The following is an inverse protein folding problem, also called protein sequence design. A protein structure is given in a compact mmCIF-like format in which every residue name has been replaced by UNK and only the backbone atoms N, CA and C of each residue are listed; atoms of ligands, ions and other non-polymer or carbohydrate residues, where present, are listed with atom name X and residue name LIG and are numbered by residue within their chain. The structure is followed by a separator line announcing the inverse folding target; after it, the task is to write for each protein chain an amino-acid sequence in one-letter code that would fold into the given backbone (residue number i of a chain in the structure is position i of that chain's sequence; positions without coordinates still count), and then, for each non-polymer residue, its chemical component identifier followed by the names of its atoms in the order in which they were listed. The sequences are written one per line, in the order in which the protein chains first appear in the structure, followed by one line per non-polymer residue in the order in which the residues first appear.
data_IF_681836079981
#
_entry.id   IF_681836079981
#
_cell.length_a   1.000
_cell.length_b   1.000
_cell.length_c   1.000
_cell.angle_alpha   90.00
_cell.angle_beta   90.00
_cell.angle_gamma   90.00
#
_symmetry.space_group_name_H-M   'P 1'
#
loop_
_entity.id
_entity.type
_entity.pdbx_description
1 polymer ?
#
# COMPACT_ATOMS: atom_id res chain seq x y z
N UNK A 1 16.11 -41.17 4.51
CA UNK A 1 15.05 -39.68 4.31
C UNK A 1 15.19 -38.96 5.53
N UNK A 2 15.81 -37.99 5.27
CA UNK A 2 15.90 -36.32 6.03
C UNK A 2 15.05 -35.80 6.56
N UNK A 3 13.48 -35.91 6.53
CA UNK A 3 12.14 -35.42 6.51
C UNK A 3 12.31 -35.01 8.48
N UNK A 4 12.54 -36.21 8.91
CA UNK A 4 11.77 -37.01 10.09
C UNK A 4 13.36 -36.04 10.89
N UNK A 5 13.93 -35.79 11.21
CA UNK A 5 15.46 -35.27 11.76
C UNK A 5 15.14 -33.79 11.33
N UNK A 6 14.53 -33.34 9.94
CA UNK A 6 14.43 -31.64 9.71
C UNK A 6 13.17 -31.46 10.59
N UNK A 7 11.95 -32.46 10.99
CA UNK A 7 11.07 -32.18 11.93
C UNK A 7 11.36 -32.16 13.26
N UNK A 8 12.21 -32.97 14.05
CA UNK A 8 12.92 -32.66 15.13
C UNK A 8 13.40 -31.43 15.61
N UNK A 9 14.47 -31.18 14.18
CA UNK A 9 14.85 -30.03 14.37
C UNK A 9 13.93 -28.75 14.72
N UNK A 10 13.12 -28.47 14.00
CA UNK A 10 11.99 -27.74 13.61
C UNK A 10 11.12 -27.66 15.28
N UNK A 11 11.11 -28.79 15.64
CA UNK A 11 10.10 -28.90 17.09
C UNK A 11 11.02 -28.32 17.94
N UNK A 12 12.04 -28.97 17.92
CA UNK A 12 13.36 -27.75 18.86
C UNK A 12 13.58 -26.70 18.76
N UNK A 13 13.55 -25.80 17.65
CA UNK A 13 13.59 -24.41 17.60
C UNK A 13 12.27 -24.10 17.81
N UNK A 14 10.68 -24.75 18.09
CA UNK A 14 9.37 -24.33 18.34
C UNK A 14 8.42 -23.52 17.10
N UNK A 15 9.12 -24.13 15.76
CA UNK A 15 8.95 -23.87 14.31
C UNK A 15 7.81 -25.26 14.12
N UNK A 16 6.65 -25.08 14.08
CA UNK A 16 5.55 -25.87 13.50
C UNK A 16 5.88 -26.66 12.31
N UNK A 17 5.98 -28.18 12.37
CA UNK A 17 6.56 -28.61 11.24
C UNK A 17 5.44 -29.40 10.36
N UNK A 18 4.84 -29.53 8.90
CA UNK A 18 4.21 -30.26 8.12
C UNK A 18 4.86 -30.53 7.05
N UNK A 19 4.13 -31.68 6.98
CA UNK A 19 4.73 -32.62 5.76
C UNK A 19 3.07 -32.66 4.85
N UNK A 20 3.03 -31.78 3.97
CA UNK A 20 1.99 -31.70 3.48
C UNK A 20 1.98 -32.11 1.67
N UNK A 21 1.15 -33.44 1.35
CA UNK A 21 0.96 -34.08 0.57
C UNK A 21 0.24 -33.23 -0.61
N UNK A 22 -0.17 -31.61 -0.18
CA UNK A 22 -1.10 -30.98 -1.29
C UNK A 22 -1.03 -29.73 -0.77
N UNK A 23 -1.18 -28.56 -1.31
CA UNK A 23 -1.06 -27.25 -1.14
C UNK A 23 -2.64 -26.51 -0.27
N UNK A 24 -3.51 -27.67 -0.13
CA UNK A 24 -4.44 -26.94 0.87
C UNK A 24 -4.63 -27.09 2.00
N UNK A 25 -3.92 -28.07 2.39
CA UNK A 25 -3.62 -27.53 4.22
C UNK A 25 -2.71 -26.29 4.66
N UNK A 26 -1.96 -26.19 3.85
CA UNK A 26 -1.21 -24.80 3.72
C UNK A 26 -1.92 -23.71 3.66
N UNK A 27 -2.74 -23.35 2.70
CA UNK A 27 -3.74 -22.48 2.64
C UNK A 27 -4.64 -22.22 3.68
N UNK A 28 -5.11 -23.02 3.72
CA UNK A 28 -6.18 -22.76 5.43
C UNK A 28 -5.02 -22.37 6.40
N UNK A 29 -3.91 -22.90 6.51
CA UNK A 29 -3.35 -22.15 8.28
C UNK A 29 -2.72 -20.22 7.75
N UNK A 30 -2.51 -20.44 6.22
CA UNK A 30 -2.08 -18.71 5.81
C UNK A 30 -3.55 -17.83 5.91
N UNK A 31 -4.41 -18.26 5.46
CA UNK A 31 -5.83 -17.44 5.26
C UNK A 31 -6.30 -16.92 6.78
N UNK A 32 -6.09 -18.20 7.92
CA UNK A 32 -6.68 -18.15 9.12
C UNK A 32 -5.35 -17.56 9.79
N UNK A 33 -4.60 -16.96 9.27
CA UNK A 33 -3.47 -16.27 10.58
C UNK A 33 -3.18 -17.08 11.47
N UNK A 34 -2.76 -18.23 11.49
CA UNK A 34 -2.75 -19.39 12.13
C UNK A 34 -1.08 -19.31 12.29
N UNK A 35 -0.08 -19.02 11.45
CA UNK A 35 1.08 -18.33 11.08
C UNK A 35 1.82 -17.32 10.89
N UNK A 36 2.87 -16.91 11.82
CA UNK A 36 3.25 -15.57 11.15
C UNK A 36 4.25 -15.36 10.26
N UNK A 37 4.63 -16.63 9.84
CA UNK A 37 6.06 -16.93 8.76
C UNK A 37 6.01 -18.07 8.10
N UNK A 38 6.10 -18.32 7.07
CA UNK A 38 6.52 -19.75 6.45
C UNK A 38 8.34 -20.23 5.78
N UNK A 39 8.48 -20.97 5.88
CA UNK A 39 9.48 -21.59 5.41
C UNK A 39 8.92 -22.93 4.07
N UNK A 40 8.84 -22.53 2.92
CA UNK A 40 8.68 -23.47 2.46
C UNK A 40 9.43 -24.25 1.58
N UNK A 41 9.47 -25.80 1.69
CA UNK A 41 10.88 -26.67 0.94
C UNK A 41 9.97 -27.60 -0.09
N UNK A 42 9.99 -27.38 -1.13
CA UNK A 42 9.19 -27.89 -2.61
C UNK A 42 10.06 -27.83 -3.83
N UNK A 43 9.31 -28.55 -4.79
CA UNK A 43 9.69 -28.23 -6.30
C UNK A 43 8.96 -26.51 -6.64
N UNK A 44 9.96 -26.07 -7.41
CA UNK A 44 9.51 -24.73 -7.84
C UNK A 44 8.17 -24.33 -8.17
N UNK A 45 7.66 -25.19 -9.12
CA UNK A 45 6.21 -25.05 -9.15
C UNK A 45 4.62 -24.75 -7.98
N UNK A 46 5.62 -25.84 -7.31
CA UNK A 46 5.01 -25.72 -6.10
C UNK A 46 5.30 -24.59 -4.96
N UNK A 47 6.33 -23.81 -5.17
CA UNK A 47 6.73 -22.80 -4.05
C UNK A 47 6.19 -21.47 -4.98
N UNK A 48 6.18 -21.38 -6.26
CA UNK A 48 5.68 -20.28 -7.38
C UNK A 48 3.92 -20.33 -6.63
N UNK A 49 3.43 -21.60 -6.73
CA UNK A 49 2.13 -21.33 -6.31
C UNK A 49 1.27 -20.91 -5.24
N UNK A 50 2.68 -20.66 -4.34
CA UNK A 50 2.63 -20.11 -3.02
C UNK A 50 2.31 -18.58 -2.83
N UNK A 51 3.29 -18.28 -3.13
CA UNK A 51 3.62 -16.85 -3.22
C UNK A 51 2.42 -16.02 -3.43
N UNK A 52 1.47 -15.85 -4.15
CA UNK A 52 0.54 -14.83 -4.62
C UNK A 52 -0.16 -15.01 -3.08
N UNK A 53 -0.47 -16.39 -2.06
CA UNK A 53 -1.39 -16.45 -1.10
C UNK A 53 -0.44 -15.90 -0.17
N UNK A 54 0.73 -16.12 0.15
CA UNK A 54 1.40 -15.55 0.96
C UNK A 54 1.28 -13.47 1.27
N UNK A 55 1.49 -13.09 0.00
CA UNK A 55 1.45 -12.31 -0.15
C UNK A 55 0.44 -11.23 -0.24
N UNK A 56 -1.07 -12.10 -0.60
CA UNK A 56 -2.01 -11.50 -0.41
C UNK A 56 -2.56 -11.41 1.15
N UNK A 57 -1.82 -12.20 1.94
CA UNK A 57 -2.25 -12.80 3.38
C UNK A 57 -0.80 -11.86 4.07
N UNK A 58 0.16 -11.01 3.37
CA UNK A 58 1.22 -10.23 4.63
C UNK A 58 1.74 -10.99 5.67
N UNK A 59 2.05 -12.89 4.63
CA UNK A 59 2.73 -13.70 5.46
C UNK A 59 3.95 -13.74 5.41
N UNK A 60 4.91 -13.69 5.61
CA UNK A 60 6.71 -13.40 5.14
C UNK A 60 6.79 -15.07 5.00
N UNK A 61 7.21 -15.46 4.03
CA UNK A 61 7.65 -16.57 3.40
C UNK A 61 9.34 -16.45 2.85
N UNK A 62 9.71 -17.42 3.51
CA UNK A 62 11.15 -18.36 2.36
C UNK A 62 10.68 -19.79 1.34
N UNK A 63 11.27 -19.22 0.30
CA UNK A 63 11.17 -20.68 -0.14
C UNK A 63 12.63 -21.06 -0.82
N UNK A 64 12.89 -22.58 -0.57
CA UNK A 64 13.92 -23.20 -0.37
C UNK A 64 13.62 -24.22 -1.77
N UNK A 65 14.10 -24.05 -2.77
CA UNK A 65 13.38 -24.91 -4.07
C UNK A 65 14.57 -26.48 -3.60
N UNK A 66 13.85 -27.89 -4.27
CA UNK A 66 14.66 -29.22 -4.15
C UNK A 66 15.55 -28.67 -5.13
N UNK A 67 16.69 -29.36 -5.13
CA UNK A 67 17.64 -29.65 -5.30
C UNK A 67 17.52 -30.19 -6.82
N UNK A 68 16.86 -31.36 -6.48
CA UNK A 68 16.06 -32.61 -7.32
C UNK A 68 14.97 -32.56 -7.49
N UNK A 69 14.19 -32.22 -8.09
CA UNK A 69 12.33 -31.88 -8.13
C UNK A 69 11.45 -33.28 -9.04
N UNK A 70 10.82 -33.22 -8.41
CA UNK A 70 10.01 -34.76 -8.48
C UNK A 70 9.34 -35.55 -7.32
N UNK A 71 8.64 -36.21 -8.14
CA UNK A 71 7.63 -36.89 -7.12
C UNK A 71 8.22 -37.81 -5.96
N UNK A 72 9.79 -38.69 -6.63
CA UNK A 72 10.33 -39.67 -6.30
C UNK A 72 11.94 -38.89 -6.07
N UNK A 73 12.99 -39.38 -4.98
CA UNK A 73 14.06 -39.36 -5.00
C UNK A 73 14.44 -38.08 -4.85
N UNK A 74 13.51 -36.72 -4.37
CA UNK A 74 13.84 -35.60 -4.46
C UNK A 74 15.28 -35.35 -3.34
N UNK A 75 15.99 -34.33 -3.49
CA UNK A 75 17.25 -33.96 -2.90
C UNK A 75 16.58 -32.40 -2.13
N UNK A 76 17.35 -32.07 -1.16
CA UNK A 76 17.22 -30.57 -0.70
C UNK A 76 18.99 -30.48 -0.02
N UNK A 77 19.94 -28.97 -0.10
CA UNK A 77 20.70 -28.95 0.77
C UNK A 77 20.21 -29.21 2.27
N UNK A 78 19.74 -29.77 2.55
CA UNK A 78 19.62 -30.19 4.53
C UNK A 78 20.26 -29.04 5.37
N UNK A 79 21.52 -28.78 5.41
CA UNK A 79 22.30 -27.94 5.64
C UNK A 79 22.31 -26.74 5.63
N UNK A 80 21.64 -26.00 4.55
CA UNK A 80 20.93 -24.94 3.93
C UNK A 80 19.63 -24.52 4.80
N UNK A 81 18.47 -25.73 4.62
CA UNK A 81 17.81 -25.67 5.20
C UNK A 81 17.58 -25.34 7.17
N UNK A 82 18.44 -26.66 7.42
CA UNK A 82 18.94 -25.81 9.11
C UNK A 82 19.28 -24.70 9.15
N UNK A 83 20.16 -24.10 8.63
CA UNK A 83 20.75 -22.66 8.43
C UNK A 83 19.63 -21.61 8.65
N UNK A 84 18.62 -21.80 7.37
CA UNK A 84 17.14 -20.61 7.63
C UNK A 84 16.41 -21.47 8.80
N UNK A 85 15.87 -22.89 9.23
CA UNK A 85 15.23 -22.72 10.42
C UNK A 85 16.15 -21.92 11.75
N UNK A 86 17.33 -22.04 11.39
CA UNK A 86 18.08 -21.64 12.69
C UNK A 86 17.97 -19.89 13.08
N UNK A 87 17.96 -19.26 11.84
CA UNK A 87 18.21 -17.67 11.53
C UNK A 87 16.68 -17.45 12.19
N UNK A 88 17.13 -16.20 13.73
CA UNK A 88 16.08 -15.61 14.14
C UNK A 88 16.40 -14.26 14.44
N UNK A 89 15.63 -13.67 13.88
CA UNK A 89 16.13 -12.00 14.90
C UNK A 89 15.29 -11.90 16.02
N UNK A 90 15.83 -11.58 17.39
CA UNK A 90 15.74 -11.40 18.50
C UNK A 90 15.11 -9.89 18.28
N UNK A 91 14.81 -9.03 17.51
CA UNK A 91 13.96 -7.55 17.26
C UNK A 91 12.47 -8.66 17.13
N UNK A 92 11.64 -7.80 17.77
CA UNK A 92 10.20 -8.13 17.59
C UNK A 92 9.76 -7.12 16.42
N UNK A 93 8.97 -8.37 15.16
CA UNK A 93 8.93 -7.66 14.39
C UNK A 93 7.72 -6.98 14.33
N UNK A 94 7.39 -6.25 14.63
CA UNK A 94 6.09 -5.22 14.24
C UNK A 94 5.40 -5.17 13.22
N UNK A 95 4.22 -5.72 13.04
CA UNK A 95 3.56 -5.82 11.65
C UNK A 95 3.09 -4.52 11.85
N UNK A 96 2.50 -4.02 10.42
CA UNK A 96 1.28 -3.32 10.38
C UNK A 96 0.39 -3.56 10.77
N UNK A 97 -0.59 -2.41 11.04
CA UNK A 97 -2.43 -3.09 11.23
C UNK A 97 -2.61 -2.19 10.02
N UNK A 98 -2.94 -3.06 9.02
CA UNK A 98 -3.28 -2.69 7.72
C UNK A 98 -5.07 -1.68 7.86
N UNK A 99 -5.36 -3.07 8.15
CA UNK A 99 -7.22 -2.64 8.57
C UNK A 99 -7.52 -1.36 9.43
N UNK A 100 -6.19 -1.30 10.72
CA UNK A 100 -6.71 -0.07 11.47
C UNK A 100 -6.19 1.38 10.52
N UNK A 101 -4.98 0.91 9.81
CA UNK A 101 -4.75 2.30 8.63
C UNK A 101 -5.55 2.69 7.74
N UNK A 102 -5.99 1.76 6.68
CA UNK A 102 -7.34 2.30 5.98
C UNK A 102 -8.72 2.38 6.55
N UNK A 103 -9.09 2.26 8.27
CA UNK A 103 -10.19 2.53 9.00
C UNK A 103 -9.63 4.45 8.90
N UNK A 104 -8.88 4.87 9.58
CA UNK A 104 -8.20 5.78 9.41
C UNK A 104 -8.35 6.66 8.54
N UNK A 105 -7.65 6.17 7.23
CA UNK A 105 -7.81 6.62 6.26
C UNK A 105 -9.12 7.44 5.96
N UNK A 106 -10.09 6.32 5.98
CA UNK A 106 -11.12 6.58 5.39
C UNK A 106 -12.11 7.81 6.91
N UNK A 107 -11.47 7.93 7.96
CA UNK A 107 -11.68 9.51 8.35
C UNK A 107 -11.05 10.70 8.07
N UNK A 108 -9.96 10.41 7.49
CA UNK A 108 -9.15 11.91 7.13
C UNK A 108 -9.76 12.15 5.64
N UNK A 109 -10.36 11.40 5.27
CA UNK A 109 -11.26 11.87 3.45
C UNK A 109 -12.62 12.17 3.74
N UNK A 110 -12.88 11.60 5.08
CA UNK A 110 -14.48 12.20 5.34
C UNK A 110 -14.82 13.84 5.23
N UNK A 111 -16.10 14.21 4.91
CA UNK A 111 -15.78 15.36 4.27
C UNK A 111 -15.92 16.62 5.05
N UNK A 112 -16.72 16.19 6.58
CA UNK A 112 -16.40 16.59 7.56
C UNK A 112 -15.13 17.19 8.17
N UNK A 113 -14.07 16.13 7.96
CA UNK A 113 -12.56 16.19 8.35
C UNK A 113 -12.39 17.12 7.21
N UNK A 114 -12.21 16.78 5.73
CA UNK A 114 -11.96 17.85 5.20
C UNK A 114 -12.41 19.11 4.62
N UNK A 115 -13.54 19.30 5.13
CA UNK A 115 -14.13 20.82 5.16
C UNK A 115 -13.34 21.35 6.76
N UNK A 116 -12.85 20.60 7.53
CA UNK A 116 -11.84 21.46 8.80
C UNK A 116 -10.46 21.55 8.13
N UNK A 117 -10.08 21.20 7.33
CA UNK A 117 -8.44 20.86 6.79
C UNK A 117 -8.17 22.35 5.84
N UNK A 118 -9.54 22.21 4.60
CA UNK A 118 -9.03 22.96 3.74
C UNK A 118 -9.70 24.43 3.94
N UNK A 119 -9.60 25.39 2.95
CA UNK A 119 -10.31 27.02 3.22
C UNK A 119 -11.71 26.66 2.94
N UNK A 120 -12.52 27.30 3.76
CA UNK A 120 -13.76 27.65 3.32
C UNK A 120 -14.57 27.19 2.09
N UNK A 121 -15.22 26.09 1.80
CA UNK A 121 -16.09 26.61 0.54
C UNK A 121 -17.01 27.07 0.68
N UNK A 122 -16.80 28.60 -0.17
CA UNK A 122 -18.18 29.30 0.33
C UNK A 122 -18.93 29.24 -1.35
N UNK A 123 -18.47 29.16 -2.44
CA UNK A 123 -18.52 29.05 -3.40
C UNK A 123 -18.72 27.56 -3.78
N UNK A 124 -19.36 27.33 -5.68
CA UNK A 124 -19.60 26.38 -6.34
C UNK A 124 -18.13 25.54 -6.58
N UNK A 125 -17.12 26.44 -7.43
CA UNK A 125 -16.27 25.58 -7.46
C UNK A 125 -15.58 25.13 -6.36
N UNK A 126 -15.46 26.26 -4.89
CA UNK A 126 -14.70 25.45 -4.02
C UNK A 126 -15.78 23.94 -3.46
N UNK A 127 -16.53 24.30 -3.51
CA UNK A 127 -17.65 22.90 -2.63
C UNK A 127 -17.65 21.65 -4.06
N UNK A 128 -17.46 22.00 -5.18
CA UNK A 128 -17.33 21.17 -6.12
C UNK A 128 -15.77 20.39 -5.88
N UNK A 129 -15.02 20.92 -5.88
CA UNK A 129 -13.30 20.33 -5.51
C UNK A 129 -13.42 20.06 -4.11
N UNK A 130 -13.81 20.10 -2.88
CA UNK A 130 -14.21 19.41 -1.74
C UNK A 130 -14.85 17.87 -2.01
N UNK A 131 -15.90 18.04 -2.73
CA UNK A 131 -17.04 16.48 -3.20
C UNK A 131 -15.80 15.70 -3.51
N UNK A 132 -15.52 16.49 -4.76
CA UNK A 132 -14.39 15.66 -5.29
C UNK A 132 -13.16 14.96 -4.92
N UNK A 133 -12.33 15.93 -3.63
CA UNK A 133 -11.49 15.40 -2.91
C UNK A 133 -12.08 14.31 -1.66
N UNK A 134 -13.22 14.76 -1.26
CA UNK A 134 -14.01 13.40 -0.53
C UNK A 134 -14.70 12.24 -1.70
N UNK A 135 -14.65 11.96 -2.71
CA UNK A 135 -15.78 11.18 -3.54
C UNK A 135 -14.75 9.96 -3.55
N UNK A 136 -14.93 8.86 -4.40
CA UNK A 136 -14.14 7.34 -4.51
C UNK A 136 -12.86 7.99 -5.03
N UNK A 137 -12.14 6.57 -4.67
CA UNK A 137 -10.92 6.58 -4.96
C UNK A 137 -9.74 5.35 -3.69
N UNK A 138 -8.94 4.88 -3.72
CA UNK A 138 -8.52 3.29 -3.77
C UNK A 138 -7.59 4.37 -2.47
N UNK A 139 -7.26 5.54 -2.11
CA UNK A 139 -6.61 6.09 -1.68
C UNK A 139 -5.02 5.62 -1.12
N UNK A 140 -4.94 5.01 -1.86
CA UNK A 140 -3.21 4.10 -2.09
C UNK A 140 -2.26 4.85 -1.87
N UNK A 141 -2.44 6.36 -2.41
CA UNK A 141 -0.71 7.15 -2.33
C UNK A 141 -0.44 7.78 -0.95
N UNK A 142 -1.70 8.15 0.05
CA UNK A 142 -2.51 8.73 1.24
C UNK A 142 -1.74 7.94 2.56
N UNK A 143 -1.72 6.15 1.86
CA UNK A 143 -1.90 5.03 2.36
C UNK A 143 -0.17 4.61 2.03
N UNK A 144 0.09 4.80 1.56
CA UNK A 144 1.61 4.31 1.27
C UNK A 144 2.19 5.06 1.98
N UNK A 145 2.41 6.47 2.08
CA UNK A 145 2.85 7.39 2.53
C UNK A 145 2.99 7.44 3.88
N UNK A 146 1.66 7.27 4.83
CA UNK A 146 1.46 6.70 6.14
C UNK A 146 2.26 5.83 6.68
N UNK A 147 1.80 4.59 5.90
CA UNK A 147 2.32 3.09 6.26
C UNK A 147 4.09 3.75 5.79
N UNK A 148 4.62 4.13 5.08
CA UNK A 148 6.42 4.21 4.94
C UNK A 148 6.78 4.75 6.54
N UNK A 149 5.28 6.15 6.65
CA UNK A 149 5.98 6.76 8.09
C UNK A 149 6.01 5.67 9.23
N UNK A 150 4.80 4.69 9.46
CA UNK A 150 4.94 4.19 10.53
C UNK A 150 5.98 3.34 10.38
N UNK A 151 6.25 2.59 9.69
CA UNK A 151 7.27 1.46 9.31
C UNK A 151 8.70 1.88 9.84
N UNK A 152 9.22 2.97 9.41
CA UNK A 152 10.42 3.92 9.73
C UNK A 152 10.97 4.24 10.89
N UNK A 153 9.73 4.59 11.11
CA UNK A 153 9.70 5.66 12.96
C UNK A 153 9.18 4.01 13.64
N UNK A 154 8.44 3.20 13.79
CA UNK A 154 8.15 2.17 14.72
C UNK A 154 6.86 2.85 15.85
N UNK A 155 6.50 3.98 15.51
CA UNK A 155 5.32 4.35 15.66
C UNK A 155 4.02 3.72 16.10
N UNK A 156 2.77 4.01 16.55
CA UNK A 156 2.03 3.34 16.28
C UNK A 156 0.70 3.75 15.93
N UNK A 157 1.01 5.68 15.92
CA UNK A 157 -0.27 6.93 15.60
C UNK A 157 0.70 7.31 14.67
N UNK A 158 -0.47 7.64 13.63
CA UNK A 158 0.27 8.98 12.38
C UNK A 158 -0.07 10.46 13.13
N UNK A 159 1.20 10.71 13.03
CA UNK A 159 1.04 12.75 13.31
C UNK A 159 0.30 12.91 12.63
N UNK A 160 -0.30 14.59 12.95
CA UNK A 160 -1.08 15.19 11.80
C UNK A 160 -0.62 15.70 11.27
N UNK A 161 1.00 16.07 11.06
CA UNK A 161 1.75 16.33 9.62
C UNK A 161 1.40 15.24 8.58
N UNK A 162 1.66 14.13 9.09
CA UNK A 162 1.93 13.09 8.06
C UNK A 162 0.63 13.20 7.65
N UNK A 163 -0.55 13.20 8.40
CA UNK A 163 -2.06 13.19 7.92
C UNK A 163 -2.06 14.29 6.67
N UNK A 164 -1.50 15.36 6.99
CA UNK A 164 -1.89 17.03 6.37
C UNK A 164 -1.26 16.58 5.02
N UNK A 165 0.00 15.87 5.26
CA UNK A 165 1.14 15.47 4.20
C UNK A 165 0.36 14.27 2.98
N UNK A 166 -0.64 13.73 3.90
CA UNK A 166 -1.20 12.41 2.91
C UNK A 166 -2.49 13.10 2.14
N UNK A 167 -3.38 13.94 2.90
CA UNK A 167 -4.36 14.57 2.11
C UNK A 167 -3.45 15.71 0.61
N UNK A 168 -2.45 16.50 1.36
CA UNK A 168 -1.89 16.72 0.34
C UNK A 168 -1.42 16.26 -0.93
N UNK A 169 -0.77 15.08 -0.81
CA UNK A 169 -0.25 14.37 -1.71
C UNK A 169 -1.82 14.14 -2.94
N UNK A 170 -2.89 13.57 -1.85
CA UNK A 170 -4.19 13.46 -2.69
C UNK A 170 -4.58 13.83 -3.52
N UNK A 171 -4.74 15.53 -2.97
CA UNK A 171 -4.85 16.82 -3.54
C UNK A 171 -4.23 16.50 -4.79
N UNK A 172 -2.85 16.59 -4.97
CA UNK A 172 -2.00 16.63 -6.06
C UNK A 172 -2.65 15.72 -7.35
N UNK A 173 -3.01 14.64 -6.70
CA UNK A 173 -3.62 13.38 -7.89
C UNK A 173 -5.01 13.18 -8.39
N UNK A 174 -5.48 13.89 -7.24
CA UNK A 174 -7.26 14.59 -7.47
C UNK A 174 -7.01 15.38 -8.36
N UNK A 175 -6.59 16.49 -8.62
CA UNK A 175 -5.92 17.62 -9.69
C UNK A 175 -5.56 17.14 -11.02
N UNK A 176 -4.49 16.17 -10.63
CA UNK A 176 -3.88 16.00 -12.01
C UNK A 176 -4.96 15.09 -13.15
N UNK A 177 -5.88 14.00 -11.92
CA UNK A 177 -7.06 13.59 -12.44
C UNK A 177 -8.12 14.11 -13.38
N UNK A 178 -8.36 15.55 -13.16
CA UNK A 178 -9.05 16.88 -13.22
C UNK A 178 -8.66 17.52 -14.57
N UNK A 179 -7.26 17.79 -14.41
CA UNK A 179 -6.83 17.69 -15.70
C UNK A 179 -6.71 17.36 -16.72
N UNK A 180 -6.14 15.77 -16.52
CA UNK A 180 -6.25 14.64 -17.67
C UNK A 180 -7.32 14.43 -18.19
N UNK A 181 -8.73 14.27 -17.55
CA UNK A 181 -10.07 14.39 -18.25
C UNK A 181 -10.07 15.71 -19.24
N UNK A 182 -9.71 16.83 -18.82
CA UNK A 182 -9.96 18.17 -19.81
C UNK A 182 -8.84 17.84 -21.27
N UNK A 183 -7.93 17.33 -20.96
CA UNK A 183 -6.86 17.08 -21.89
C UNK A 183 -7.47 15.87 -22.50
N UNK A 184 -7.79 15.06 -22.16
CA UNK A 184 -8.38 13.80 -22.84
C UNK A 184 -9.85 13.98 -24.05
N UNK A 185 -10.57 14.65 -22.75
CA UNK A 185 -11.45 15.61 -22.93
C UNK A 185 -12.67 13.79 -22.47
N UNK A 186 -12.66 13.24 -21.30
CA UNK A 186 -12.95 12.07 -20.99
C UNK A 186 -14.51 12.22 -20.66
N UNK A 187 -15.06 12.03 -20.62
CA UNK A 187 -16.83 12.03 -20.17
C UNK A 187 -17.13 11.14 -18.80
N UNK A 188 -16.57 10.18 -18.45
CA UNK A 188 -16.58 9.76 -17.49
C UNK A 188 -15.43 8.98 -16.70
N UNK A 189 -15.52 9.36 -15.25
CA UNK A 189 -14.22 8.83 -14.73
C UNK A 189 -15.22 8.41 -13.25
N UNK A 190 -14.75 6.92 -12.95
CA UNK A 190 -15.52 6.04 -11.49
C UNK A 190 -16.96 5.75 -12.19
N UNK A 191 -17.14 5.69 -13.44
CA UNK A 191 -18.75 5.37 -13.67
C UNK A 191 -19.36 6.68 -13.39
N UNK A 192 -18.97 7.92 -13.28
CA UNK A 192 -20.05 9.66 -13.54
C UNK A 192 -19.31 9.85 -14.12
N UNK A 193 -19.81 10.97 -14.60
CA UNK A 193 -19.90 12.23 -15.46
C UNK A 193 -18.14 12.95 -15.11
N UNK A 194 -17.51 12.86 -15.69
CA UNK A 194 -16.22 13.66 -14.97
C UNK A 194 -16.23 15.30 -15.19
N UNK A 195 -16.05 16.62 -14.22
CA UNK A 195 -16.37 17.69 -13.70
C UNK A 195 -16.45 18.61 -15.10
N UNK A 196 -15.29 18.17 -16.11
CA UNK A 196 -15.83 18.95 -17.58
C UNK A 196 -16.69 18.89 -18.02
N UNK A 197 -16.94 17.24 -17.83
CA UNK A 197 -18.52 17.29 -18.67
C UNK A 197 -19.90 17.80 -17.68
N UNK A 198 -19.88 17.76 -16.26
CA UNK A 198 -20.99 18.32 -15.59
C UNK A 198 -21.00 19.94 -15.62
N UNK A 199 -20.17 20.65 -15.30
CA UNK A 199 -19.71 21.59 -15.13
C UNK A 199 -18.74 22.88 -15.87
N UNK A 200 -18.18 21.69 -17.40
CA UNK A 200 -17.80 23.11 -18.15
C UNK A 200 -16.29 23.02 -17.86
N UNK A 201 -15.47 22.97 -18.85
CA UNK A 201 -13.83 23.30 -18.88
C UNK A 201 -13.48 24.24 -18.07
N UNK A 202 -13.81 25.89 -17.68
CA UNK A 202 -13.34 26.72 -17.24
C UNK A 202 -14.09 26.39 -15.46
N UNK A 203 -14.65 25.40 -15.31
CA UNK A 203 -15.21 25.08 -13.60
C UNK A 203 -13.73 24.09 -13.59
N UNK A 204 -13.85 23.55 -14.48
CA UNK A 204 -13.17 22.31 -13.98
C UNK A 204 -11.30 22.43 -14.03
N UNK A 205 -11.08 23.32 -14.84
CA UNK A 205 -9.69 23.89 -14.33
C UNK A 205 -9.57 24.37 -12.92
N UNK A 206 -10.58 25.16 -12.77
CA UNK A 206 -10.43 26.17 -11.72
C UNK A 206 -10.12 25.04 -10.15
N UNK A 207 -11.28 24.02 -10.63
CA UNK A 207 -11.07 23.01 -9.32
C UNK A 207 -9.96 22.45 -9.19
N UNK A 208 -9.24 22.10 -10.58
CA UNK A 208 -7.64 21.41 -10.74
C UNK A 208 -6.79 22.25 -9.82
N UNK A 209 -6.92 23.40 -10.22
CA UNK A 209 -6.18 24.62 -9.59
C UNK A 209 -6.33 24.94 -8.15
N UNK A 210 -7.58 24.69 -7.38
CA UNK A 210 -7.98 25.08 -6.07
C UNK A 210 -7.78 23.65 -5.61
N UNK A 211 -7.44 22.55 -6.17
CA UNK A 211 -6.83 21.37 -4.96
C UNK A 211 -4.94 21.70 -4.83
N UNK A 212 -4.65 22.03 -6.18
CA UNK A 212 -3.26 21.97 -6.12
C UNK A 212 -2.59 22.90 -5.52
N UNK A 213 -3.34 24.15 -4.74
CA UNK A 213 -2.99 25.38 -3.75
C UNK A 213 -3.56 24.76 -2.52
N UNK A 214 -4.55 23.86 -2.36
CA UNK A 214 -5.08 23.41 -1.24
C UNK A 214 -3.47 22.30 -0.66
N UNK A 215 -3.18 21.48 -1.78
CA UNK A 215 -2.21 20.62 -1.35
C UNK A 215 -0.63 21.49 -0.81
N UNK A 216 -0.85 22.46 -1.73
CA UNK A 216 0.64 23.29 -1.07
C UNK A 216 0.27 23.61 0.28
N UNK A 217 -0.61 24.58 0.25
CA UNK A 217 -1.30 25.06 1.54
C UNK A 217 -1.27 24.28 3.08
N UNK A 218 -1.67 23.33 2.71
CA UNK A 218 -1.72 21.72 3.83
C UNK A 218 -0.13 21.85 4.15
N UNK A 219 0.68 21.29 2.94
CA UNK A 219 2.33 21.63 3.40
C UNK A 219 2.85 21.89 3.79
N UNK A 220 2.57 23.27 3.96
CA UNK A 220 3.10 24.75 4.13
C UNK A 220 2.43 24.76 5.44
N UNK A 221 1.94 23.96 6.14
CA UNK A 221 1.40 24.50 7.57
C UNK A 221 2.31 22.61 8.44
N UNK A 222 3.22 21.98 7.66
CA UNK A 222 3.57 21.16 8.08
C UNK A 222 5.26 21.44 8.86
N UNK A 223 5.85 21.14 9.91
CA UNK A 223 6.94 21.62 10.28
C UNK A 223 8.39 21.46 9.52
N UNK A 224 8.12 20.06 8.90
CA UNK A 224 9.12 19.82 7.26
C UNK A 224 9.18 20.52 6.37
N UNK A 225 10.10 21.87 6.24
CA UNK A 225 9.96 22.79 5.52
C UNK A 225 10.22 22.38 4.08
N UNK A 226 10.74 20.89 3.84
CA UNK A 226 11.46 20.24 2.70
C UNK A 226 9.98 20.25 1.94
N UNK A 227 8.98 19.47 2.64
CA UNK A 227 7.84 18.91 1.82
C UNK A 227 7.39 19.71 0.81
N UNK A 228 7.53 20.76 1.24
CA UNK A 228 6.88 22.24 -0.46
C UNK A 228 7.36 21.87 -1.36
N UNK A 229 9.05 21.84 -1.45
CA UNK A 229 10.34 21.82 -2.27
C UNK A 229 10.02 21.14 -3.27
N UNK A 230 10.07 19.65 -2.07
CA UNK A 230 9.23 18.33 -3.02
C UNK A 230 8.39 17.99 -3.75
N UNK A 231 7.54 18.49 -3.51
CA UNK A 231 6.28 18.07 -3.98
C UNK A 231 6.28 19.39 -5.09
N UNK A 232 7.19 20.60 -5.21
CA UNK A 232 7.75 21.44 -6.22
C UNK A 232 7.91 21.07 -7.07
N UNK A 233 8.87 20.30 -7.54
CA UNK A 233 9.97 19.25 -8.11
C UNK A 233 9.32 18.52 -8.84
N UNK A 234 8.16 17.87 -7.62
CA UNK A 234 7.67 16.48 -7.99
C UNK A 234 6.29 16.96 -9.04
N UNK A 235 5.49 18.02 -9.02
CA UNK A 235 5.24 18.64 -9.58
C UNK A 235 5.29 19.16 -11.12
N UNK A 236 6.57 19.80 -11.30
CA UNK A 236 7.07 20.29 -12.41
C UNK A 236 7.57 19.17 -13.61
N UNK A 237 7.71 18.26 -12.22
CA UNK A 237 8.14 16.70 -13.38
C UNK A 237 7.06 15.96 -13.74
N UNK A 238 5.93 15.84 -13.09
CA UNK A 238 4.77 15.55 -13.43
C UNK A 238 4.16 16.68 -14.61
N UNK A 239 4.24 17.41 -14.59
CA UNK A 239 3.72 18.83 -15.74
C UNK A 239 4.33 18.65 -16.92
N UNK A 240 5.99 18.24 -17.17
CA UNK A 240 6.97 17.68 -18.16
C UNK A 240 6.51 16.91 -18.93
N UNK A 241 7.05 15.40 -18.15
CA UNK A 241 6.32 14.02 -18.25
C UNK A 241 4.50 14.18 -19.43
N UNK A 242 3.42 14.79 -18.87
CA UNK A 242 2.09 14.74 -19.37
C UNK A 242 2.40 15.35 -20.66
N UNK A 243 3.09 16.53 -20.64
CA UNK A 243 3.63 17.38 -22.00
C UNK A 243 4.22 16.74 -22.73
N UNK A 244 4.89 15.18 -22.76
CA UNK A 244 5.56 14.88 -23.86
C UNK A 244 4.51 13.57 -24.24
N UNK A 245 3.39 13.46 -23.82
CA UNK A 245 2.34 12.35 -24.27
C UNK A 245 1.43 13.12 -25.94
#
# INVERSE_FOLDING_TARGET
CPIPDLQDKAESLGIMSIVAEGFTSVVGLIQNRVVDSVIGVSCLDSLEKAFPLLIGNAVPGLAIPLNRAGCKDTQVDYGYVIRMMSMRSDKEVKLLDYDGLRADLGKWFSIENLASCFSPAKDQTSSVALDWMGGEGKRWRPYLLAATYLALTGETEVPADVQRAAIAVECFHKASLVHDDIQDNDKERYGKPTINALYGVPIAINVGDILLGEGYRLLSQCDARTLTAVAADAHIALCKGQGME
#
